data_IF_117159196574
#
_entry.id   IF_117159196574
#
_cell.length_a   1.000
_cell.length_b   1.000
_cell.length_c   1.000
_cell.angle_alpha   90.00
_cell.angle_beta   90.00
_cell.angle_gamma   90.00
#
_symmetry.space_group_name_H-M   'P 1'
#
loop_
_entity.id
_entity.type
_entity.pdbx_description
1 polymer ?
#
# COMPACT_ATOMS: atom_id res chain seq x y z
N UNK A 1 -22.14 -2.47 -25.00
CA UNK A 1 -20.61 -2.75 -25.43
C UNK A 1 -20.27 -1.12 -24.22
N UNK A 2 -20.75 0.35 -24.13
CA UNK A 2 -20.07 0.94 -23.39
C UNK A 2 -19.98 0.42 -21.79
N UNK A 3 -20.83 -0.21 -20.91
CA UNK A 3 -20.78 -0.99 -19.43
C UNK A 3 -19.17 -1.70 -19.67
N UNK A 4 -19.20 -2.57 -21.14
CA UNK A 4 -18.18 -3.56 -20.76
C UNK A 4 -16.59 -2.64 -21.08
N UNK A 5 -16.77 -1.62 -21.31
CA UNK A 5 -15.97 -0.81 -21.86
C UNK A 5 -15.30 -0.12 -20.37
N UNK A 6 -16.10 0.52 -19.58
CA UNK A 6 -15.98 0.65 -18.44
C UNK A 6 -15.42 -0.12 -17.58
N UNK A 7 -16.21 -1.20 -17.73
CA UNK A 7 -15.74 -2.32 -16.86
C UNK A 7 -13.96 -3.06 -16.62
N UNK A 8 -13.74 -3.02 -18.43
CA UNK A 8 -12.81 -3.42 -18.28
C UNK A 8 -11.72 -2.23 -17.91
N UNK A 9 -11.65 -1.11 -18.54
CA UNK A 9 -10.85 0.15 -17.96
C UNK A 9 -10.74 0.20 -16.48
N UNK A 10 -12.12 -0.22 -15.76
CA UNK A 10 -11.85 0.02 -14.26
C UNK A 10 -11.32 -1.20 -13.59
N UNK A 11 -11.41 -2.48 -14.13
CA UNK A 11 -10.24 -3.68 -13.73
C UNK A 11 -8.78 -3.46 -14.05
N UNK A 12 -8.40 -3.08 -15.30
CA UNK A 12 -7.10 -2.40 -15.16
C UNK A 12 -6.75 -0.93 -14.87
N UNK A 13 -7.49 0.01 -14.55
CA UNK A 13 -6.94 0.72 -13.59
C UNK A 13 -7.29 0.48 -11.81
N UNK A 14 -7.69 -0.48 -11.24
CA UNK A 14 -7.93 -1.16 -10.41
C UNK A 14 -6.32 -1.99 -10.02
N UNK A 15 -5.57 -2.29 -10.68
CA UNK A 15 -4.67 -3.35 -11.17
C UNK A 15 -3.30 -1.97 -11.04
N UNK A 16 -3.55 -1.18 -12.10
CA UNK A 16 -2.35 -0.02 -11.84
C UNK A 16 -2.25 0.53 -10.43
N UNK A 17 -3.73 0.71 -10.21
CA UNK A 17 -3.41 1.10 -8.59
C UNK A 17 -3.26 0.64 -7.51
N UNK A 18 -3.03 -0.65 -7.41
CA UNK A 18 -2.28 -1.35 -6.73
C UNK A 18 -0.25 -1.55 -6.69
N UNK A 19 0.00 -0.65 -7.57
CA UNK A 19 1.52 -0.16 -7.70
C UNK A 19 2.15 0.67 -6.97
N UNK A 20 0.78 1.01 -6.35
CA UNK A 20 1.04 2.15 -4.81
C UNK A 20 1.45 1.69 -4.24
N UNK A 21 1.26 0.02 -3.58
CA UNK A 21 2.09 -0.72 -2.71
C UNK A 21 3.08 -0.77 -3.07
N UNK A 22 3.91 -0.43 -4.33
CA UNK A 22 5.38 -1.04 -4.28
C UNK A 22 6.30 0.16 -3.37
N UNK A 23 6.36 1.42 -3.43
CA UNK A 23 7.17 2.33 -2.57
C UNK A 23 6.96 2.31 -1.19
N UNK A 24 5.75 1.80 -0.44
CA UNK A 24 5.85 1.40 0.51
C UNK A 24 6.36 -0.39 0.99
N UNK A 25 6.18 -1.08 0.20
CA UNK A 25 6.50 -2.19 0.42
C UNK A 25 8.14 -2.52 0.64
N UNK A 26 8.74 -2.07 -0.61
CA UNK A 26 10.28 -1.35 -0.48
C UNK A 26 10.70 -1.06 0.57
N UNK A 27 9.96 0.05 1.01
CA UNK A 27 10.67 1.16 1.86
C UNK A 27 10.20 0.39 3.32
N UNK A 28 9.59 -0.57 3.34
CA UNK A 28 8.99 -0.87 5.19
C UNK A 28 10.31 -2.64 5.00
N UNK A 29 9.90 -2.87 3.61
CA UNK A 29 11.55 -4.24 3.73
C UNK A 29 12.86 -3.59 4.55
N UNK A 30 12.61 -2.47 3.99
CA UNK A 30 14.44 -1.76 4.12
C UNK A 30 14.39 -1.95 5.33
N UNK A 31 13.46 -0.40 6.34
CA UNK A 31 13.06 -0.06 7.35
C UNK A 31 13.25 -1.50 7.91
N UNK A 32 12.64 -2.96 7.73
CA UNK A 32 12.86 -4.06 8.88
C UNK A 32 14.21 -4.70 8.85
N UNK A 33 14.48 -4.45 7.42
CA UNK A 33 16.00 -4.86 7.54
C UNK A 33 16.72 -4.15 8.39
N UNK A 34 16.85 -2.72 8.28
CA UNK A 34 17.57 -1.59 9.33
C UNK A 34 17.25 -2.23 10.89
N UNK A 35 16.02 -2.40 11.65
CA UNK A 35 15.65 -2.52 12.42
C UNK A 35 16.21 -3.66 12.91
N UNK A 36 16.20 -4.64 12.07
CA UNK A 36 16.79 -6.05 12.28
C UNK A 36 18.19 -6.31 12.94
N UNK A 37 19.11 -5.43 11.85
CA UNK A 37 20.78 -4.88 11.88
C UNK A 37 20.70 -4.29 13.55
N UNK A 38 19.68 -3.15 13.43
CA UNK A 38 19.88 -2.53 15.09
C UNK A 38 19.62 -2.80 15.79
N UNK A 39 18.64 -3.97 16.03
CA UNK A 39 18.62 -5.07 17.53
C UNK A 39 19.95 -5.89 17.67
N UNK A 40 20.64 -6.21 16.46
CA UNK A 40 21.76 -7.14 16.24
C UNK A 40 22.88 -6.09 17.03
N UNK A 41 22.86 -5.08 16.93
CA UNK A 41 24.04 -3.98 17.46
C UNK A 41 23.60 -3.94 18.86
N UNK A 42 22.64 -3.45 19.03
CA UNK A 42 21.82 -2.88 20.62
C UNK A 42 20.79 -3.46 20.94
N UNK A 43 20.64 -4.99 21.25
CA UNK A 43 19.73 -5.51 22.03
C UNK A 43 18.89 -5.04 22.54
N UNK A 44 19.42 -4.16 23.50
CA UNK A 44 18.95 -3.62 24.99
C UNK A 44 17.87 -2.36 24.30
N UNK A 45 18.05 -2.09 23.31
CA UNK A 45 17.00 -0.67 22.47
C UNK A 45 16.25 -1.78 21.79
N UNK A 46 15.87 -2.71 21.67
CA UNK A 46 14.80 -3.67 20.80
C UNK A 46 13.51 -2.62 20.84
N UNK A 47 12.93 -2.70 22.18
CA UNK A 47 11.77 -2.15 22.29
C UNK A 47 11.47 -0.48 21.42
N UNK A 48 12.71 0.00 21.61
CA UNK A 48 12.65 1.46 21.07
C UNK A 48 12.40 1.71 19.55
N UNK A 49 13.74 0.61 19.03
CA UNK A 49 13.56 0.12 17.44
C UNK A 49 12.45 0.11 17.33
N UNK A 50 12.04 -1.07 16.96
CA UNK A 50 10.92 -1.57 16.84
C UNK A 50 9.66 -0.66 17.28
N UNK A 51 9.28 -0.09 18.09
CA UNK A 51 8.45 1.18 17.65
C UNK A 51 8.68 2.11 17.11
N UNK A 52 9.74 2.68 16.69
CA UNK A 52 10.27 3.63 16.20
C UNK A 52 10.04 2.97 14.11
N UNK A 53 10.34 1.65 14.35
CA UNK A 53 10.25 1.52 12.63
C UNK A 53 8.79 1.13 12.76
N UNK A 54 7.71 0.40 13.20
CA UNK A 54 6.23 0.29 13.08
C UNK A 54 5.78 1.83 12.98
N UNK A 55 5.94 2.80 13.66
CA UNK A 55 5.39 4.19 13.19
C UNK A 55 5.78 4.78 12.07
N UNK A 56 6.47 4.48 11.63
CA UNK A 56 7.37 5.03 10.29
C UNK A 56 6.82 3.89 9.36
N UNK A 57 6.62 3.12 9.51
CA UNK A 57 6.02 2.14 8.61
C UNK A 57 4.85 2.23 8.43
N UNK A 58 3.90 2.36 9.28
CA UNK A 58 2.29 3.10 9.38
C UNK A 58 1.87 4.02 8.23
N UNK A 59 2.83 5.11 8.72
CA UNK A 59 2.96 6.42 7.92
C UNK A 59 3.19 6.05 6.54
N UNK A 60 4.01 5.53 6.24
CA UNK A 60 4.25 4.83 4.48
C UNK A 60 3.51 4.28 4.28
N UNK A 61 3.01 3.40 4.83
CA UNK A 61 1.56 2.01 4.40
C UNK A 61 0.35 3.33 3.82
N UNK A 62 0.59 4.12 4.57
CA UNK A 62 -0.76 5.15 4.20
C UNK A 62 -0.68 5.44 2.46
N UNK A 63 0.06 5.24 1.91
CA UNK A 63 0.12 5.35 0.23
C UNK A 63 -0.21 4.31 -0.58
N UNK A 64 0.17 3.19 0.17
CA UNK A 64 -0.31 1.82 -0.16
C UNK A 64 -1.84 1.52 -0.13
N UNK A 65 -2.27 2.07 0.81
CA UNK A 65 -3.65 1.54 1.46
C UNK A 65 -4.65 3.04 0.23
N UNK A 66 -4.09 4.31 0.15
CA UNK A 66 -4.99 5.08 -0.87
C UNK A 66 -5.21 4.02 -2.19
N UNK A 67 -4.45 3.53 -2.48
CA UNK A 67 -3.69 2.79 -4.05
C UNK A 67 -4.99 2.03 -3.78
N UNK A 68 -5.19 0.91 -3.11
CA UNK A 68 -6.26 -0.39 -2.21
C UNK A 68 -7.68 0.53 -2.14
N UNK A 69 -7.63 1.45 -1.85
CA UNK A 69 -9.11 2.08 -1.89
C UNK A 69 -9.60 2.34 -3.00
N UNK A 70 -8.75 3.15 -4.08
CA UNK A 70 -8.81 3.53 -4.88
C UNK A 70 -9.65 2.09 -6.05
N UNK A 71 -8.37 1.50 -5.94
CA UNK A 71 -8.81 -0.12 -6.46
C UNK A 71 -9.59 -0.51 -6.10
N UNK A 72 -10.59 -0.86 -4.47
CA UNK A 72 -11.90 -1.75 -4.66
C UNK A 72 -12.79 -0.78 -4.47
N UNK A 73 -12.57 0.80 -4.55
CA UNK A 73 -13.76 1.46 -5.24
C UNK A 73 -14.41 0.89 -6.83
N UNK A 74 -13.13 1.02 -7.77
CA UNK A 74 -12.88 0.56 -9.05
C UNK A 74 -13.72 -0.71 -9.30
N UNK A 75 -13.37 -1.80 -8.12
CA UNK A 75 -13.82 -3.01 -8.81
C UNK A 75 -15.39 -3.46 -8.31
N UNK A 76 -15.54 -2.42 -6.90
CA UNK A 76 -17.13 -3.12 -6.18
C UNK A 76 -17.83 -2.49 -6.13
N UNK A 77 -17.58 -1.23 -5.83
CA UNK A 77 -18.02 0.07 -5.94
C UNK A 77 -18.67 1.28 -6.88
N UNK A 78 -17.54 0.77 -7.99
CA UNK A 78 -17.55 1.66 -9.59
C UNK A 78 -18.92 2.59 -10.14
N UNK A 79 -18.02 3.87 -9.39
CA UNK A 79 -19.11 5.18 -9.31
C UNK A 79 -19.33 5.39 -10.83
N UNK A 80 -18.64 5.12 -11.78
CA UNK A 80 -18.47 5.51 -13.25
C UNK A 80 -19.37 4.66 -13.84
N UNK A 81 -20.23 3.65 -13.44
CA UNK A 81 -20.81 2.55 -14.37
C UNK A 81 -22.39 3.97 -13.87
N UNK A 82 -22.47 4.69 -13.13
CA UNK A 82 -23.89 5.23 -13.02
C UNK A 82 -23.81 6.44 -13.64
N UNK A 83 -22.73 6.85 -13.93
CA UNK A 83 -22.38 8.15 -15.37
C UNK A 83 -22.97 7.91 -16.56
N UNK A 84 -22.74 6.44 -16.78
CA UNK A 84 -24.34 6.28 -17.71
C UNK A 84 -25.57 6.45 -18.07
#
# INVERSE_FOLDING_TARGET
>A
MERAIILAASAIGAGLAMIAGVGPGIGQGFAAGKAAEAVGRQPEAKGAITSTMLFGCAVAESTGIYGLVVALILLFANPLIGLL
#
